data_IF_999717628125
#
_entry.id   IF_999717628125
#
_cell.length_a   1.000
_cell.length_b   1.000
_cell.length_c   1.000
_cell.angle_alpha   90.00
_cell.angle_beta   90.00
_cell.angle_gamma   90.00
#
_symmetry.space_group_name_H-M   'P 1'
#
loop_
_entity.id
_entity.type
_entity.pdbx_description
1 polymer ?
#
# COMPACT_ATOMS: atom_id res chain seq x y z
N UNK A 1 -20.12 24.19 -17.87
CA UNK A 1 -20.47 23.92 -15.99
C UNK A 1 -21.81 22.90 -15.68
N UNK A 2 -21.51 21.58 -15.92
CA UNK A 2 -22.58 20.87 -15.54
C UNK A 2 -22.00 19.40 -15.63
N UNK A 3 -20.99 18.52 -15.17
CA UNK A 3 -20.43 17.55 -14.97
C UNK A 3 -21.05 17.20 -13.73
N UNK A 4 -22.33 16.44 -13.63
CA UNK A 4 -22.71 16.29 -12.49
C UNK A 4 -22.21 15.63 -11.32
N UNK A 5 -22.28 15.40 -10.02
CA UNK A 5 -21.62 14.62 -9.25
C UNK A 5 -21.84 12.54 -9.97
N UNK A 6 -20.63 11.89 -9.93
CA UNK A 6 -20.47 10.86 -10.30
C UNK A 6 -20.22 10.11 -9.05
N UNK A 7 -20.71 8.88 -8.96
CA UNK A 7 -20.48 8.23 -8.33
C UNK A 7 -19.74 7.06 -8.92
N UNK A 8 -18.62 6.74 -8.65
CA UNK A 8 -17.90 5.41 -9.11
C UNK A 8 -18.06 4.34 -8.13
N UNK A 9 -17.87 3.01 -8.28
CA UNK A 9 -18.13 2.19 -7.34
C UNK A 9 -16.41 1.59 -7.11
N UNK A 10 -16.40 1.29 -5.94
CA UNK A 10 -15.04 1.24 -4.99
C UNK A 10 -14.96 0.40 -4.48
N UNK A 11 -16.00 -0.64 -4.52
CA UNK A 11 -16.21 -2.14 -3.70
C UNK A 11 -14.37 -2.79 -3.62
N UNK A 12 -14.12 -2.86 -5.07
CA UNK A 12 -12.70 -3.32 -5.15
C UNK A 12 -11.74 -2.03 -5.80
N UNK A 13 -10.98 -1.64 -5.08
CA UNK A 13 -10.47 -0.41 -5.66
C UNK A 13 -9.22 -0.86 -6.53
N UNK A 14 -8.42 -1.93 -6.25
CA UNK A 14 -7.51 -2.70 -7.18
C UNK A 14 -7.71 -3.48 -8.30
N UNK A 15 -7.62 -3.07 -9.39
CA UNK A 15 -7.94 -3.73 -10.74
C UNK A 15 -6.97 -5.32 -10.89
N UNK A 16 -8.17 -6.21 -10.64
CA UNK A 16 -7.61 -7.41 -10.55
C UNK A 16 -6.60 -8.38 -11.79
N UNK A 17 -6.92 -7.79 -13.02
CA UNK A 17 -5.69 -7.88 -14.31
C UNK A 17 -4.39 -7.69 -13.32
N UNK A 18 -3.92 -6.37 -13.05
CA UNK A 18 -2.98 -5.64 -12.62
C UNK A 18 -2.35 -5.83 -11.24
N UNK A 19 -3.14 -6.57 -10.18
CA UNK A 19 -3.48 -7.10 -8.97
C UNK A 19 -2.39 -8.85 -9.51
N UNK A 20 -2.99 -9.27 -10.65
CA UNK A 20 -2.89 -10.70 -11.23
C UNK A 20 -1.45 -10.28 -11.50
N UNK A 21 -1.18 -9.50 -12.40
CA UNK A 21 0.09 -9.75 -13.36
C UNK A 21 1.21 -8.55 -12.15
N UNK A 22 1.07 -8.12 -10.93
CA UNK A 22 2.19 -7.81 -10.15
C UNK A 22 2.30 -9.03 -9.44
N UNK A 23 1.56 -9.99 -8.68
CA UNK A 23 1.73 -11.13 -8.19
C UNK A 23 2.56 -11.89 -8.77
N UNK A 24 2.59 -12.17 -10.37
CA UNK A 24 3.12 -13.54 -11.06
C UNK A 24 4.58 -12.68 -11.37
N UNK A 25 4.48 -11.25 -11.47
CA UNK A 25 5.87 -10.32 -10.95
C UNK A 25 6.70 -10.51 -10.29
N UNK A 26 6.18 -10.52 -8.59
CA UNK A 26 7.00 -11.16 -7.79
C UNK A 26 7.40 -12.38 -7.83
N UNK A 27 6.44 -13.61 -8.36
CA UNK A 27 6.67 -14.65 -8.23
C UNK A 27 7.95 -15.00 -9.08
N UNK A 28 7.72 -14.23 -10.08
CA UNK A 28 9.36 -14.03 -11.51
C UNK A 28 10.76 -13.81 -10.77
N UNK A 29 10.08 -12.47 -10.02
CA UNK A 29 11.55 -12.01 -9.14
C UNK A 29 11.79 -12.92 -7.63
N UNK A 30 11.34 -14.02 -7.93
CA UNK A 30 12.12 -14.36 -6.43
C UNK A 30 11.29 -13.97 -5.15
N UNK A 31 10.34 -13.03 -4.92
CA UNK A 31 10.21 -12.16 -3.93
C UNK A 31 8.92 -12.85 -3.10
N UNK A 32 9.10 -13.03 -1.76
CA UNK A 32 7.44 -13.34 -0.93
C UNK A 32 7.58 -12.55 -0.20
N UNK A 33 5.80 -11.95 -0.84
CA UNK A 33 4.90 -11.19 -0.30
C UNK A 33 3.72 -11.95 0.17
N UNK A 34 2.79 -11.27 1.15
CA UNK A 34 1.55 -11.32 1.05
C UNK A 34 0.44 -11.19 0.14
N UNK A 35 -0.07 -11.85 -0.56
CA UNK A 35 -1.24 -12.13 -1.30
C UNK A 35 -2.83 -10.80 -0.95
N UNK A 36 -2.89 -10.78 -0.21
CA UNK A 36 -4.13 -9.69 0.28
C UNK A 36 -3.65 -9.06 2.07
N UNK A 37 -3.95 -7.98 1.72
CA UNK A 37 -4.11 -7.17 2.92
C UNK A 37 -5.08 -5.93 2.84
N UNK A 38 -5.92 -5.29 4.41
CA UNK A 38 -6.23 -4.28 3.83
C UNK A 38 -5.39 -3.18 4.76
N UNK A 39 -5.48 -1.72 3.81
CA UNK A 39 -4.71 -0.85 3.99
C UNK A 39 -5.51 0.49 4.70
N UNK A 40 -4.89 0.93 5.90
CA UNK A 40 -5.86 1.87 6.37
C UNK A 40 -4.92 3.33 6.19
N UNK A 41 -5.28 4.03 5.44
CA UNK A 41 -4.75 5.16 5.24
C UNK A 41 -4.94 6.41 6.26
N UNK A 42 -3.79 7.01 6.53
CA UNK A 42 -4.21 8.00 7.85
C UNK A 42 -3.64 9.37 7.00
N UNK A 43 -3.71 10.22 8.10
CA UNK A 43 -3.43 11.87 7.20
C UNK A 43 -2.20 12.08 8.31
N UNK A 44 -0.86 12.15 7.25
CA UNK A 44 0.46 12.40 7.86
C UNK A 44 0.36 13.90 7.96
N UNK A 45 2.04 14.42 8.20
CA UNK A 45 3.10 13.50 8.43
C UNK A 45 3.37 12.92 9.60
N UNK A 46 3.01 13.48 10.40
CA UNK A 46 3.25 12.68 12.44
C UNK A 46 2.53 11.51 11.80
N UNK A 47 3.19 10.04 12.68
CA UNK A 47 3.02 8.82 12.41
C UNK A 47 1.41 8.78 13.36
N UNK A 48 1.29 7.37 13.58
CA UNK A 48 -0.29 7.40 14.78
C UNK A 48 0.24 6.89 16.01
N UNK A 49 -0.74 7.75 16.94
CA UNK A 49 -0.21 6.63 17.85
C UNK A 49 -0.50 5.65 18.17
N UNK A 50 -0.24 4.59 19.54
CA UNK A 50 -0.24 3.36 19.45
C UNK A 50 -1.87 3.01 19.47
N UNK A 51 -2.91 4.24 20.17
CA UNK A 51 -4.02 3.10 20.18
C UNK A 51 -4.85 3.92 18.96
N UNK A 52 -4.44 4.88 17.74
CA UNK A 52 -4.65 4.81 16.68
C UNK A 52 -4.63 3.50 15.75
N UNK A 53 -3.56 2.71 16.21
CA UNK A 53 -3.16 1.89 15.56
C UNK A 53 -3.77 0.20 15.79
N UNK A 54 -4.09 0.83 17.40
CA UNK A 54 -4.84 -0.62 17.81
C UNK A 54 -6.97 -0.50 17.45
N UNK A 55 -6.73 0.62 16.69
CA UNK A 55 -8.43 0.65 16.50
C UNK A 55 -8.29 0.22 15.02
N UNK A 56 -7.34 0.64 14.04
CA UNK A 56 -7.03 0.90 12.90
C UNK A 56 -7.03 -1.23 12.87
N UNK A 57 -6.34 -1.50 13.58
CA UNK A 57 -6.09 -3.17 13.20
C UNK A 57 -7.68 -3.87 13.78
N UNK A 58 -8.10 -3.08 14.95
CA UNK A 58 -9.49 -3.66 15.04
C UNK A 58 -10.61 -3.62 14.04
N UNK A 59 -10.93 -2.62 13.34
CA UNK A 59 -11.33 -2.20 12.30
C UNK A 59 -10.63 -3.43 11.26
N UNK A 60 -9.85 -3.73 11.48
CA UNK A 60 -9.47 -4.81 10.52
C UNK A 60 -8.14 -4.59 9.17
N UNK A 61 -7.95 -3.38 9.74
CA UNK A 61 -6.61 -2.43 8.70
C UNK A 61 -5.14 -3.82 9.29
N UNK A 62 -4.97 -4.58 7.96
CA UNK A 62 -3.31 -5.31 8.44
C UNK A 62 -1.92 -4.27 8.20
N UNK A 63 -2.02 -3.34 7.65
CA UNK A 63 -0.94 -2.37 6.94
C UNK A 63 -1.73 -0.21 7.17
N UNK A 64 -0.66 -0.02 7.74
CA UNK A 64 -1.07 2.01 7.55
C UNK A 64 -0.09 2.34 7.02
N UNK A 65 -0.44 3.51 6.37
CA UNK A 65 0.09 4.78 5.89
C UNK A 65 -0.21 6.07 5.20
N UNK A 66 -0.19 6.83 4.74
CA UNK A 66 -0.68 8.08 4.11
C UNK A 66 -0.28 8.48 2.86
N UNK A 67 -0.53 7.40 1.92
CA UNK A 67 -1.10 7.62 0.46
C UNK A 67 -1.49 6.19 0.35
N UNK A 68 -2.10 6.35 -1.04
CA UNK A 68 -2.70 5.23 -1.96
C UNK A 68 -4.10 6.04 -2.09
N UNK A 69 -4.58 6.87 -0.98
CA UNK A 69 -5.84 7.43 -1.13
C UNK A 69 -5.19 8.95 -1.24
N UNK A 70 -5.86 10.10 -2.02
CA UNK A 70 -6.81 9.63 -2.57
C UNK A 70 -6.82 8.87 -4.14
N UNK A 71 -4.98 8.92 -4.41
CA UNK A 71 -5.18 8.33 -5.77
C UNK A 71 -5.87 6.67 -6.24
N UNK A 72 -5.71 6.16 -6.05
CA UNK A 72 -6.74 4.44 -6.02
C UNK A 72 -8.54 5.48 -6.69
N UNK A 73 -8.86 6.02 -5.90
CA UNK A 73 -10.38 6.89 -6.33
C UNK A 73 -10.12 7.64 -7.56
N UNK A 74 -9.16 8.07 -7.73
CA UNK A 74 -8.82 9.60 -8.92
C UNK A 74 -8.44 8.37 -9.75
N UNK A 75 -7.74 7.09 -10.01
CA UNK A 75 -8.02 6.62 -10.76
C UNK A 75 -8.78 5.93 -11.20
N UNK A 76 -9.76 5.22 -10.44
CA UNK A 76 -11.30 4.73 -10.38
C UNK A 76 -12.14 5.99 -11.46
N UNK A 77 -12.09 6.80 -10.98
CA UNK A 77 -12.60 8.11 -11.53
C UNK A 77 -12.78 8.09 -12.77
N UNK A 78 -11.14 8.09 -13.30
CA UNK A 78 -10.72 8.30 -14.78
C UNK A 78 -10.62 7.05 -15.54
N UNK A 79 -11.32 5.71 -15.18
CA UNK A 79 -11.09 4.69 -15.43
C UNK A 79 -9.68 3.96 -15.53
N UNK A 80 -8.68 4.18 -15.26
CA UNK A 80 -7.51 4.01 -15.05
C UNK A 80 -7.40 2.66 -14.00
N UNK A 81 -6.55 1.49 -14.66
CA UNK A 81 -6.46 0.07 -14.08
C UNK A 81 -4.92 0.72 -12.83
N UNK A 82 -5.75 0.25 -11.12
CA UNK A 82 -4.58 0.80 -9.88
C UNK A 82 -4.08 -0.72 -9.50
N UNK A 83 -2.93 -0.97 -8.61
CA UNK A 83 -2.55 -1.56 -8.32
C UNK A 83 -1.69 -1.16 -6.96
N UNK A 84 -1.74 -1.98 -6.09
CA UNK A 84 -1.15 -1.48 -4.56
C UNK A 84 0.40 -2.48 -4.64
N UNK A 85 1.59 -1.66 -4.62
CA UNK A 85 2.88 -2.55 -3.97
C UNK A 85 3.15 -2.34 -2.83
N UNK A 86 2.55 -2.71 -1.37
CA UNK A 86 2.75 -1.92 -0.19
C UNK A 86 4.03 -2.89 0.46
N UNK A 87 5.19 -1.87 1.12
CA UNK A 87 6.29 -2.56 1.71
C UNK A 87 6.31 -2.10 3.24
N UNK A 88 6.17 -3.14 4.54
CA UNK A 88 6.59 -2.97 5.62
C UNK A 88 7.80 -2.20 6.33
N UNK A 89 7.72 -0.86 6.65
CA UNK A 89 8.65 -0.23 6.91
C UNK A 89 9.29 -0.05 8.29
N UNK A 90 8.24 -0.74 9.19
CA UNK A 90 8.00 -0.53 10.20
C UNK A 90 6.89 -1.37 11.11
N UNK A 91 6.87 -2.07 12.45
CA UNK A 91 5.87 -2.67 12.70
C UNK A 91 4.78 -1.88 13.34
N UNK A 92 4.28 -0.11 12.85
CA UNK A 92 3.58 0.61 13.34
C UNK A 92 3.90 0.92 14.90
N UNK A 93 3.29 1.95 15.66
CA UNK A 93 3.22 2.39 16.84
C UNK A 93 2.59 1.41 18.16
N UNK A 94 3.50 0.99 18.67
CA UNK A 94 3.15 0.57 19.71
C UNK A 94 2.83 -1.30 19.67
N UNK A 95 3.66 -1.04 18.22
CA UNK A 95 3.84 -2.56 18.10
C UNK A 95 5.15 -3.68 18.11
N UNK A 96 6.33 -2.22 17.61
CA UNK A 96 6.62 -2.77 17.74
C UNK A 96 8.03 -2.69 19.58
N UNK A 97 9.54 -2.46 19.71
CA UNK A 97 9.88 -2.58 20.67
C UNK A 97 10.49 -0.86 20.76
N UNK A 98 9.43 -0.16 21.26
CA UNK A 98 10.10 1.16 21.85
C UNK A 98 9.58 2.12 20.79
N UNK A 99 10.25 3.42 20.84
CA UNK A 99 9.86 4.27 20.13
C UNK A 99 10.30 4.11 18.53
N UNK A 100 9.52 4.33 17.31
CA UNK A 100 9.62 4.82 15.65
C UNK A 100 10.89 5.23 15.64
N UNK A 101 12.06 4.86 15.44
CA UNK A 101 13.19 5.26 14.87
C UNK A 101 12.87 5.51 13.33
N UNK A 102 13.34 6.56 12.48
CA UNK A 102 13.50 7.37 11.26
C UNK A 102 14.31 6.77 10.91
N UNK A 103 15.71 6.41 11.55
CA UNK A 103 16.40 5.73 11.10
C UNK A 103 16.76 3.96 10.46
N UNK A 104 16.03 3.74 11.02
CA UNK A 104 15.62 2.26 11.05
C UNK A 104 14.82 2.11 9.67
N UNK A 105 13.69 2.96 9.66
CA UNK A 105 12.89 3.32 8.32
C UNK A 105 13.30 3.74 7.28
N UNK A 106 14.46 3.92 7.33
CA UNK A 106 14.85 4.57 6.25
C UNK A 106 15.94 3.55 5.70
N UNK A 107 16.49 3.10 6.64
CA UNK A 107 17.26 1.49 6.36
C UNK A 107 16.48 0.50 5.73
N UNK A 108 15.46 -0.08 6.27
CA UNK A 108 14.41 -0.76 5.93
C UNK A 108 13.43 -0.35 4.11
N UNK A 109 13.51 0.93 4.10
CA UNK A 109 13.37 1.17 2.84
C UNK A 109 14.22 1.23 1.32
N UNK A 110 15.53 1.58 1.99
CA UNK A 110 16.58 1.17 1.09
C UNK A 110 16.87 0.03 1.07
N UNK A 111 16.13 -1.19 1.86
CA UNK A 111 15.79 -2.25 1.58
C UNK A 111 15.35 -2.88 0.28
N UNK A 112 14.29 -2.45 1.05
CA UNK A 112 12.66 -2.72 -0.06
C UNK A 112 12.78 -2.09 -2.00
N UNK A 113 13.55 -0.90 -1.61
CA UNK A 113 13.76 -0.43 -3.15
C UNK A 113 14.23 -1.55 -4.18
N UNK A 114 15.19 -2.31 -3.13
CA UNK A 114 15.75 -3.36 -4.29
C UNK A 114 15.19 -4.44 -4.47
N UNK A 115 13.72 -4.38 -3.90
CA UNK A 115 12.76 -5.63 -4.16
C UNK A 115 11.80 -4.81 -4.83
N UNK A 116 11.78 -3.43 -5.19
CA UNK A 116 10.52 -3.18 -6.00
C UNK A 116 10.86 -3.28 -7.55
N UNK A 117 12.72 -2.27 -7.74
CA UNK A 117 12.99 -2.72 -8.83
C UNK A 117 13.19 -4.07 -9.59
N UNK A 118 13.23 -4.51 -8.65
CA UNK A 118 13.16 -6.11 -9.37
C UNK A 118 11.52 -6.62 -9.46
N UNK A 119 10.99 -6.39 -8.85
CA UNK A 119 9.23 -6.82 -9.27
C UNK A 119 8.86 -6.18 -9.87
N UNK A 120 9.41 -4.58 -10.30
CA UNK A 120 8.60 -3.86 -11.67
C UNK A 120 9.33 -4.30 -13.00
N UNK A 121 10.99 -4.49 -12.83
CA UNK A 121 11.54 -5.06 -14.29
C UNK A 121 11.02 -6.10 -14.88
N UNK A 122 11.01 -7.03 -13.22
CA UNK A 122 10.02 -8.35 -13.86
C UNK A 122 8.49 -7.92 -14.86
N UNK A 123 7.90 -7.17 -14.12
CA UNK A 123 6.21 -6.76 -14.50
C UNK A 123 6.44 -6.27 -15.74
N UNK A 124 7.23 -5.44 -16.26
CA UNK A 124 7.73 -4.84 -17.32
C UNK A 124 8.34 -5.40 -18.49
N UNK A 125 8.88 -6.83 -18.67
CA UNK A 125 9.01 -7.35 -19.15
C UNK A 125 8.34 -8.61 -19.77
N UNK A 126 6.83 -8.35 -19.29
CA UNK A 126 5.57 -9.42 -19.49
C UNK A 126 4.99 -8.68 -20.75
#
# INVERSE_FOLDING_TARGET
DAAGVQHVDFTEPYCPRLRGDLLAACAQAGVAVSHTATYGATQGPRLETAAEIARLERDGCHLVGMTGMPEAALARELGLGYACLAFVVNWAAGKGKGAIDMAEIDQHLLHCVGWVVKILTALAAR
#
